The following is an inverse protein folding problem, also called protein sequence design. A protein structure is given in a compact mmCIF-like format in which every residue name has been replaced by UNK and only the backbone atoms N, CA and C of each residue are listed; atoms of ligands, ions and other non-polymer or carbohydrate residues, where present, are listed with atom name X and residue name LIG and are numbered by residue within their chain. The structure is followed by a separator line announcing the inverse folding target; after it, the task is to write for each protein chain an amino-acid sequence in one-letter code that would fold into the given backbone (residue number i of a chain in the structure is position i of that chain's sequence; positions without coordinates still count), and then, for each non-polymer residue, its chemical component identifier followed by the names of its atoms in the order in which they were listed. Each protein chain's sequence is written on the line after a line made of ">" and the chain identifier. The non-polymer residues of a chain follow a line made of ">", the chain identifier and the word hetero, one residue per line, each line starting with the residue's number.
data_IF_408982280373
#
_entry.id   IF_408982280373
#
_cell.length_a   1.000
_cell.length_b   1.000
_cell.length_c   1.000
_cell.angle_alpha   90.00
_cell.angle_beta   90.00
_cell.angle_gamma   90.00
#
_symmetry.space_group_name_H-M   'P 1'
#
loop_
_entity.id
_entity.type
_entity.pdbx_description
1 polymer ?
#
# COMPACT_ATOMS: atom_id res chain seq x y z
N UNK A 1 12.15 3.13 -12.87
CA UNK A 1 11.80 3.30 -14.18
C UNK A 1 12.25 1.99 -14.95
N UNK A 2 13.64 2.11 -15.50
CA UNK A 2 14.50 1.51 -16.53
C UNK A 2 14.88 0.15 -16.29
N UNK A 3 14.72 0.00 -14.85
CA UNK A 3 14.38 -1.87 -14.41
C UNK A 3 13.19 -2.37 -14.29
N UNK A 4 11.93 -1.32 -14.17
CA UNK A 4 10.92 -1.99 -14.74
C UNK A 4 10.59 -2.27 -16.07
N UNK A 5 10.72 -1.40 -16.99
CA UNK A 5 10.57 -1.46 -18.42
C UNK A 5 11.44 -2.40 -19.02
N UNK A 6 13.01 -2.92 -18.50
CA UNK A 6 13.70 -3.89 -18.60
C UNK A 6 13.15 -5.29 -18.23
N UNK A 7 12.33 -5.26 -17.39
CA UNK A 7 11.50 -6.34 -16.64
C UNK A 7 10.54 -6.35 -17.23
N UNK A 8 10.37 -6.11 -18.27
CA UNK A 8 8.59 -6.08 -19.24
C UNK A 8 7.24 -5.59 -17.88
N UNK A 9 7.54 -4.91 -17.31
CA UNK A 9 6.55 -4.27 -16.77
C UNK A 9 6.12 -2.77 -17.48
N UNK A 10 4.42 -3.25 -17.89
CA UNK A 10 4.06 -2.22 -18.58
C UNK A 10 3.10 -1.41 -17.75
N UNK A 11 2.83 -1.79 -16.62
CA UNK A 11 1.89 -0.70 -15.69
C UNK A 11 2.80 -0.39 -14.22
N UNK A 12 2.99 1.47 -14.32
CA UNK A 12 3.45 1.51 -13.04
C UNK A 12 2.32 2.07 -12.02
N UNK A 13 2.39 2.31 -10.72
CA UNK A 13 1.13 2.31 -9.74
C UNK A 13 1.94 3.19 -8.75
N UNK A 14 1.59 4.70 -8.88
CA UNK A 14 1.97 5.71 -7.80
C UNK A 14 1.19 5.68 -6.49
N UNK A 15 1.50 5.77 -4.96
CA UNK A 15 1.18 5.88 -4.27
C UNK A 15 1.09 7.33 -3.90
N UNK A 16 -0.13 8.16 -3.47
CA UNK A 16 -0.67 9.14 -3.09
C UNK A 16 -0.93 9.50 -1.59
N UNK A 17 -1.62 7.90 -1.02
CA UNK A 17 -1.86 7.95 0.60
C UNK A 17 -1.20 7.93 1.58
N UNK A 18 0.40 7.89 1.35
CA UNK A 18 1.16 7.83 2.27
C UNK A 18 2.27 8.60 2.16
N UNK A 19 2.42 9.93 2.60
CA UNK A 19 2.93 10.89 2.75
C UNK A 19 4.49 10.83 3.56
N UNK A 20 3.83 10.24 5.03
CA UNK A 20 4.71 10.05 6.32
C UNK A 20 4.05 8.64 6.77
N UNK A 21 5.16 7.85 7.62
CA UNK A 21 4.44 6.92 8.53
C UNK A 21 3.17 7.16 9.41
N UNK A 22 1.83 6.46 8.97
CA UNK A 22 0.92 6.73 9.72
C UNK A 22 0.99 5.95 11.50
N UNK A 23 -0.33 7.18 11.89
CA UNK A 23 -0.56 6.67 13.32
C UNK A 23 -1.16 5.33 13.65
N UNK A 24 -0.49 4.85 14.41
CA UNK A 24 -0.98 3.45 14.19
C UNK A 24 -0.92 2.91 15.45
N UNK A 25 -1.86 3.24 16.69
CA UNK A 25 -2.07 3.24 18.15
C UNK A 25 -1.81 1.97 18.60
N UNK A 26 -2.38 0.39 17.93
CA UNK A 26 -1.94 -0.36 17.92
C UNK A 26 -0.54 -1.36 17.77
N UNK A 27 -0.05 -0.55 16.54
CA UNK A 27 1.54 -0.58 16.52
C UNK A 27 2.65 -0.03 17.44
N UNK A 28 2.15 1.18 17.89
CA UNK A 28 2.91 1.86 18.61
C UNK A 28 2.92 1.21 20.13
N UNK A 29 1.45 0.41 20.39
CA UNK A 29 1.23 -0.29 21.90
C UNK A 29 1.98 -1.16 22.38
N UNK A 30 1.82 -2.04 20.78
CA UNK A 30 2.85 -3.57 21.02
C UNK A 30 4.09 -3.21 20.60
N UNK A 31 4.96 -2.00 20.41
CA UNK A 31 6.22 -2.19 20.21
C UNK A 31 6.61 -2.29 19.09
N UNK A 32 5.52 -2.45 17.81
CA UNK A 32 5.49 -3.44 16.31
C UNK A 32 6.16 -1.71 15.45
N UNK A 33 5.68 -0.29 15.88
CA UNK A 33 6.14 0.93 15.15
C UNK A 33 7.49 0.77 14.65
N UNK A 34 8.00 1.51 14.05
CA UNK A 34 9.25 1.70 12.96
C UNK A 34 9.66 3.21 13.91
N UNK A 35 11.03 2.65 14.82
CA UNK A 35 11.80 1.43 15.00
C UNK A 35 10.85 0.35 15.76
N UNK A 36 10.94 -1.08 15.32
CA UNK A 36 10.25 -1.68 16.41
C UNK A 36 11.13 -1.75 17.77
N UNK A 37 10.57 -1.59 19.17
CA UNK A 37 10.82 -1.91 20.25
C UNK A 37 10.65 -3.32 20.94
N UNK A 38 11.21 -4.00 21.32
CA UNK A 38 11.13 -5.62 22.50
C UNK A 38 10.83 -5.42 23.60
N UNK A 39 9.77 -5.66 23.82
CA UNK A 39 8.84 -5.75 24.74
C UNK A 39 8.78 -7.03 25.57
N UNK A 40 8.77 -6.89 26.94
CA UNK A 40 8.77 -8.42 27.79
C UNK A 40 6.98 -9.01 27.18
N UNK A 41 6.00 -8.37 26.66
CA UNK A 41 4.80 -9.00 26.00
C UNK A 41 5.36 -9.66 24.86
N UNK A 42 6.27 -8.86 24.10
CA UNK A 42 7.15 -9.60 22.66
C UNK A 42 7.43 -10.31 23.39
N UNK A 43 8.12 -10.76 24.04
CA UNK A 43 9.25 -11.71 24.79
C UNK A 43 7.83 -13.53 24.40
N UNK A 44 7.42 -12.70 25.81
CA UNK A 44 6.43 -14.33 25.58
C UNK A 44 5.26 -14.56 24.25
N UNK A 45 5.28 -13.42 23.84
CA UNK A 45 4.69 -14.14 22.47
C UNK A 45 5.44 -14.92 21.41
N UNK A 46 6.61 -14.18 21.76
CA UNK A 46 7.39 -15.35 20.74
C UNK A 46 7.56 -16.50 20.98
N UNK A 47 7.98 -17.01 22.68
CA UNK A 47 8.14 -18.23 23.20
C UNK A 47 6.71 -18.65 22.81
N UNK A 48 5.44 -18.35 22.98
CA UNK A 48 4.64 -19.04 22.63
C UNK A 48 4.01 -19.41 21.06
N UNK A 49 5.31 -18.91 20.06
CA UNK A 49 5.13 -19.29 18.61
C UNK A 49 6.47 -19.81 18.39
N UNK A 50 6.95 -21.09 18.78
CA UNK A 50 8.14 -21.72 18.47
C UNK A 50 8.16 -21.88 16.91
N UNK A 51 7.90 -22.26 16.52
CA UNK A 51 7.57 -22.84 14.66
C UNK A 51 8.32 -21.07 14.41
N UNK A 52 7.27 -20.32 14.66
CA UNK A 52 8.15 -18.66 14.19
C UNK A 52 9.00 -18.57 14.53
N UNK A 53 9.41 -18.63 15.90
CA UNK A 53 10.55 -17.95 16.60
C UNK A 53 11.71 -18.90 15.93
N UNK A 54 12.19 -20.60 15.53
CA UNK A 54 12.80 -21.15 14.86
C UNK A 54 13.12 -20.89 13.39
N UNK A 55 12.29 -20.69 12.64
CA UNK A 55 11.80 -20.18 11.09
C UNK A 55 12.38 -19.23 10.82
N UNK A 56 12.38 -18.02 12.04
CA UNK A 56 13.00 -16.79 11.71
C UNK A 56 14.41 -16.70 12.33
N UNK A 57 15.02 -17.76 13.36
CA UNK A 57 16.62 -17.55 13.50
C UNK A 57 17.07 -18.15 12.44
N UNK A 58 15.79 -19.54 11.66
CA UNK A 58 17.19 -20.27 10.54
C UNK A 58 17.19 -19.44 9.13
N UNK A 59 16.34 -18.67 9.30
CA UNK A 59 16.11 -18.06 7.93
C UNK A 59 16.98 -16.14 8.06
N UNK A 60 16.93 -15.67 9.52
CA UNK A 60 17.31 -14.64 9.72
C UNK A 60 15.86 -13.73 9.23
N UNK A 61 16.19 -12.17 9.74
CA UNK A 61 15.33 -11.25 9.63
C UNK A 61 15.38 -10.93 7.98
N UNK A 62 13.84 -10.68 7.63
CA UNK A 62 13.13 -10.18 6.24
C UNK A 62 14.00 -8.90 5.67
N UNK A 63 14.54 -8.49 4.69
CA UNK A 63 15.01 -7.90 4.22
C UNK A 63 14.68 -7.09 3.22
N UNK A 64 14.82 -5.70 2.76
CA UNK A 64 14.48 -4.79 1.95
C UNK A 64 15.37 -5.27 0.94
N UNK A 65 15.52 -6.24 0.60
CA UNK A 65 16.78 -6.38 -1.00
C UNK A 65 17.00 -5.66 -1.86
N UNK A 66 15.51 -5.25 -2.62
CA UNK A 66 15.56 -4.21 -3.66
C UNK A 66 15.93 -2.62 -2.87
N UNK A 67 16.16 -2.54 -1.88
CA UNK A 67 16.02 -0.95 -0.78
C UNK A 67 17.94 -0.71 -0.83
N UNK A 68 18.13 -2.43 -0.66
CA UNK A 68 20.11 -2.19 -0.09
C UNK A 68 20.59 -1.60 -1.20
N UNK A 69 20.69 -1.35 -2.18
CA UNK A 69 22.02 -0.74 -2.86
C UNK A 69 21.92 0.81 -2.46
N UNK A 70 19.94 1.42 -2.58
CA UNK A 70 20.19 2.86 -1.81
C UNK A 70 20.32 3.34 -0.35
N UNK A 71 20.58 2.22 0.76
CA UNK A 71 20.61 2.30 1.61
C UNK A 71 22.56 2.51 2.52
N UNK A 72 22.33 2.99 3.18
CA UNK A 72 23.83 3.50 3.66
C UNK A 72 23.90 1.75 4.67
N UNK A 73 25.12 1.41 4.50
CA UNK A 73 25.35 0.15 5.06
C UNK A 73 25.68 -0.08 6.69
N UNK A 74 25.28 -1.49 7.19
CA UNK A 74 25.39 -1.45 8.46
C UNK A 74 24.12 -0.60 9.17
N UNK A 75 23.30 -0.28 8.84
CA UNK A 75 21.89 0.46 9.42
C UNK A 75 21.60 -0.53 10.71
N UNK A 76 21.33 0.25 11.38
CA UNK A 76 20.90 -0.15 12.91
C UNK A 76 19.05 0.04 12.85
N UNK A 77 18.32 -0.46 13.54
CA UNK A 77 16.59 -0.94 13.39
C UNK A 77 16.71 0.65 13.75
N UNK A 78 17.29 1.64 14.56
CA UNK A 78 17.06 3.37 14.77
C UNK A 78 17.37 3.77 13.02
N UNK A 79 18.17 4.08 12.94
CA UNK A 79 18.76 4.50 11.92
C UNK A 79 18.10 3.75 9.97
N UNK A 80 17.73 2.76 10.32
CA UNK A 80 16.59 2.13 9.12
C UNK A 80 14.76 3.15 9.45
N UNK A 81 14.88 3.14 10.60
CA UNK A 81 13.32 3.81 10.86
C UNK A 81 13.73 5.23 10.19
N UNK A 82 14.85 6.15 10.63
CA UNK A 82 14.63 7.61 9.89
C UNK A 82 15.13 7.45 8.79
N UNK A 83 16.02 6.35 8.18
CA UNK A 83 15.82 6.36 6.59
C UNK A 83 14.93 6.08 5.96
N UNK A 84 13.53 5.27 6.63
CA UNK A 84 12.36 5.25 5.64
C UNK A 84 11.83 6.29 6.03
N UNK A 85 11.42 6.97 6.85
CA UNK A 85 10.59 8.18 7.22
C UNK A 85 11.28 9.20 5.83
N UNK A 86 12.71 9.45 5.87
CA UNK A 86 13.40 10.37 5.12
C UNK A 86 13.11 10.19 3.61
N UNK A 87 12.54 8.82 3.02
CA UNK A 87 12.48 8.52 1.73
C UNK A 87 11.04 8.22 1.84
N UNK A 88 9.95 8.04 2.65
CA UNK A 88 8.56 8.50 2.50
C UNK A 88 8.19 9.92 2.67
N UNK A 89 9.04 11.04 2.98
CA UNK A 89 8.99 12.45 3.39
C UNK A 89 8.61 13.15 2.16
N UNK A 90 8.48 12.70 1.08
CA UNK A 90 7.90 13.77 -0.18
C UNK A 90 6.23 13.57 -0.45
N UNK A 91 5.95 15.16 -0.42
CA UNK A 91 4.26 14.78 -0.81
C UNK A 91 4.47 14.84 -2.03
N UNK A 92 3.02 13.59 -2.99
CA UNK A 92 3.60 13.58 -4.38
C UNK A 92 2.67 15.40 -4.44
N UNK A 93 2.92 16.13 -6.20
CA UNK A 93 2.06 17.05 -6.59
C UNK A 93 1.86 16.67 -7.54
N UNK A 94 1.37 17.67 -8.77
CA UNK A 94 0.69 17.92 -10.08
C UNK A 94 3.16 17.85 -10.70
N UNK A 95 3.59 18.40 -10.13
CA UNK A 95 4.59 18.57 -11.41
C UNK A 95 5.39 17.12 -11.21
N UNK A 96 5.56 16.66 -9.52
CA UNK A 96 6.08 15.08 -9.94
C UNK A 96 5.40 14.00 -10.80
N UNK A 97 3.92 14.39 -10.31
CA UNK A 97 3.36 13.26 -11.35
C UNK A 97 3.27 13.35 -12.79
N UNK A 98 3.33 14.51 -13.03
CA UNK A 98 3.79 14.87 -14.96
C UNK A 98 4.86 14.65 -15.59
N UNK A 99 5.99 14.92 -14.51
CA UNK A 99 7.32 14.57 -14.74
C UNK A 99 7.60 12.96 -14.89
N UNK A 100 7.12 12.59 -13.74
CA UNK A 100 6.77 11.11 -13.81
C UNK A 100 5.95 10.07 -15.56
N UNK A 101 4.89 11.05 -15.64
CA UNK A 101 3.90 10.70 -16.70
C UNK A 101 4.98 10.64 -18.65
N UNK A 102 5.87 11.92 -18.19
CA UNK A 102 6.74 12.26 -18.98
C UNK A 102 7.79 10.99 -19.30
N UNK A 103 8.24 10.34 -18.83
CA UNK A 103 9.14 9.89 -18.59
C UNK A 103 8.66 8.09 -18.65
N UNK A 104 7.33 7.84 -18.01
CA UNK A 104 7.01 6.60 -18.07
C UNK A 104 5.81 6.78 -19.10
N UNK A 105 6.19 5.68 -20.34
CA UNK A 105 5.27 5.56 -21.51
C UNK A 105 4.20 4.51 -21.34
N UNK A 106 3.86 3.47 -20.49
CA UNK A 106 3.52 2.93 -19.76
C UNK A 106 1.93 2.99 -19.28
N UNK A 107 1.42 2.16 -18.92
CA UNK A 107 0.27 2.53 -18.55
C UNK A 107 0.88 3.26 -16.63
N UNK A 108 0.40 4.32 -15.92
CA UNK A 108 0.43 5.24 -15.26
C UNK A 108 -0.87 5.19 -14.51
N UNK A 109 -0.95 4.76 -13.02
CA UNK A 109 -2.01 4.52 -12.30
C UNK A 109 -1.54 4.97 -11.21
N UNK A 110 -2.67 5.86 -10.18
CA UNK A 110 -2.32 6.58 -8.99
C UNK A 110 -3.62 6.55 -8.19
N UNK A 111 -2.56 5.69 -6.61
CA UNK A 111 -3.44 4.72 -5.52
C UNK A 111 -3.47 5.93 -4.44
N UNK A 112 -4.94 5.95 -3.67
CA UNK A 112 -4.98 7.11 -2.75
C UNK A 112 -5.87 7.95 -2.97
N UNK A 113 -6.77 8.36 -4.51
CA UNK A 113 -7.42 9.16 -4.23
C UNK A 113 -9.06 8.56 -4.04
N UNK A 114 -9.84 9.87 -3.32
CA UNK A 114 -11.14 9.65 -2.71
C UNK A 114 -11.65 10.81 -2.77
N UNK A 115 -11.24 11.95 -3.66
CA UNK A 115 -12.45 13.03 -4.26
C UNK A 115 -12.24 13.09 -5.55
N UNK A 116 -13.05 13.81 -5.92
CA UNK A 116 -13.32 13.70 -7.18
C UNK A 116 -12.35 15.00 -8.27
N UNK A 117 -12.24 15.85 -7.15
CA UNK A 117 -10.86 16.77 -7.65
C UNK A 117 -9.38 16.35 -8.02
N UNK A 118 -9.23 15.01 -7.25
CA UNK A 118 -8.16 14.49 -6.98
C UNK A 118 -7.91 13.16 -8.36
N UNK A 119 -9.30 13.15 -8.93
CA UNK A 119 -9.52 12.43 -9.96
C UNK A 119 -9.60 13.20 -10.69
N UNK A 120 -10.07 14.49 -11.22
CA UNK A 120 -10.14 15.12 -12.47
C UNK A 120 -8.73 15.62 -12.63
N UNK A 121 -7.73 15.71 -11.77
CA UNK A 121 -6.33 15.65 -11.77
C UNK A 121 -5.71 14.87 -12.49
N UNK A 122 -5.75 13.34 -11.69
CA UNK A 122 -5.52 12.16 -12.77
C UNK A 122 -5.64 12.03 -13.73
N UNK A 123 -6.64 12.88 -14.63
CA UNK A 123 -7.81 12.43 -15.80
C UNK A 123 -6.50 13.75 -16.71
N UNK A 124 -6.79 15.02 -16.42
CA UNK A 124 -6.09 15.81 -17.23
C UNK A 124 -4.69 15.79 -16.77
N UNK A 125 -3.83 15.06 -15.90
CA UNK A 125 -2.75 14.51 -16.27
C UNK A 125 -2.34 13.70 -17.07
N UNK A 126 -3.33 13.18 -17.62
CA UNK A 126 -2.92 11.49 -18.76
C UNK A 126 -2.75 10.37 -17.84
N UNK A 127 -3.46 10.30 -16.48
CA UNK A 127 -3.17 9.17 -16.02
C UNK A 127 -4.30 8.03 -16.85
N UNK A 128 -3.76 6.74 -17.12
CA UNK A 128 -4.80 5.66 -17.30
C UNK A 128 -5.69 5.19 -16.17
N UNK A 129 -5.18 5.67 -14.52
CA UNK A 129 -6.67 4.60 -13.92
C UNK A 129 -5.60 5.40 -12.78
N UNK A 130 -7.30 5.00 -11.85
CA UNK A 130 -7.03 5.27 -10.32
C UNK A 130 -7.08 3.88 -9.46
N UNK A 131 -6.93 4.49 -8.40
CA UNK A 131 -7.04 3.09 -7.49
C UNK A 131 -7.91 4.08 -6.21
N UNK A 132 -8.71 3.76 -6.12
CA UNK A 132 -10.00 4.59 -4.68
C UNK A 132 -9.22 3.71 -3.49
N UNK A 133 -8.92 4.49 -2.64
CA UNK A 133 -8.17 3.62 -1.26
C UNK A 133 -8.02 5.00 -0.37
N UNK A 134 -7.83 4.09 0.86
CA UNK A 134 -8.03 5.28 2.04
C UNK A 134 -6.46 4.45 3.03
N UNK A 135 -6.01 3.47 2.04
CA UNK A 135 -5.06 2.88 2.72
C UNK A 135 -5.58 1.76 3.76
N UNK A 136 -6.43 1.34 3.92
CA UNK A 136 -7.55 0.56 4.71
C UNK A 136 -7.74 1.11 6.25
N UNK A 137 -7.70 2.48 6.13
CA UNK A 137 -8.06 2.86 7.58
C UNK A 137 -6.39 3.18 8.14
N UNK A 138 -4.96 2.95 7.84
CA UNK A 138 -3.83 2.93 8.23
C UNK A 138 -3.25 4.25 8.07
N UNK A 139 -3.61 5.18 7.61
CA UNK A 139 -3.13 6.66 7.31
C UNK A 139 -4.22 7.91 8.13
N UNK A 140 -4.94 7.40 7.90
CA UNK A 140 -6.25 8.87 8.44
C UNK A 140 -6.98 7.75 9.07
N UNK A 141 -7.63 7.12 10.19
CA UNK A 141 -8.82 6.32 10.66
C UNK A 141 -10.02 7.24 10.62
N UNK A 142 -10.31 8.60 10.61
CA UNK A 142 -11.66 8.81 10.00
C UNK A 142 -11.98 9.46 9.06
N UNK A 143 -11.58 9.09 7.84
CA UNK A 143 -11.54 9.04 6.73
C UNK A 143 -12.56 8.64 6.44
N UNK A 144 -13.11 8.87 4.99
CA UNK A 144 -15.02 8.26 4.30
C UNK A 144 -14.19 7.44 3.89
N UNK A 145 -15.59 6.07 3.56
CA UNK A 145 -15.38 5.23 3.24
C UNK A 145 -15.16 4.69 1.61
N UNK A 146 -13.94 4.11 0.88
CA UNK A 146 -13.83 4.34 -0.32
C UNK A 146 -15.10 3.46 -0.98
N UNK A 147 -15.77 2.90 -0.57
CA UNK A 147 -16.99 2.51 -1.40
C UNK A 147 -18.13 4.15 -1.72
N UNK A 148 -18.33 5.29 -0.89
CA UNK A 148 -18.67 6.23 -1.07
C UNK A 148 -18.01 7.43 -1.84
N UNK A 149 -16.63 7.11 -2.01
CA UNK A 149 -16.29 7.73 -2.85
C UNK A 149 -16.53 7.19 -4.06
N UNK A 150 -16.14 6.06 -4.24
CA UNK A 150 -16.78 5.30 -5.05
C UNK A 150 -17.99 5.65 -6.32
N UNK A 151 -18.94 5.62 -5.30
CA UNK A 151 -20.38 5.75 -5.56
C UNK A 151 -20.31 7.21 -6.51
N UNK A 152 -19.72 8.61 -6.04
CA UNK A 152 -19.72 9.93 -6.22
C UNK A 152 -18.83 9.71 -7.51
N UNK A 153 -17.25 8.93 -7.83
CA UNK A 153 -16.60 8.99 -8.76
C UNK A 153 -17.35 8.48 -9.96
N UNK A 154 -17.71 6.99 -10.15
CA UNK A 154 -17.74 6.41 -10.77
C UNK A 154 -18.91 6.89 -11.89
N UNK A 155 -19.85 7.39 -11.59
CA UNK A 155 -20.89 7.77 -12.47
C UNK A 155 -20.25 9.15 -13.43
N UNK A 156 -19.52 9.91 -12.85
CA UNK A 156 -18.93 10.09 -13.84
C UNK A 156 -17.58 10.50 -14.69
N UNK A 157 -16.81 9.68 -13.86
CA UNK A 157 -15.55 8.86 -14.72
C UNK A 157 -14.99 7.80 -15.39
N UNK A 158 -16.14 6.96 -15.26
CA UNK A 158 -15.90 5.31 -15.32
C UNK A 158 -15.62 5.00 -17.30
N UNK A 159 -16.20 5.79 -17.25
CA UNK A 159 -16.02 5.64 -19.43
C UNK A 159 -14.54 6.86 -19.92
N UNK A 160 -14.43 7.19 -18.67
CA UNK A 160 -12.85 8.25 -18.94
C UNK A 160 -11.27 8.02 -18.34
N UNK A 161 -11.01 7.34 -17.07
CA UNK A 161 -10.33 6.94 -16.87
C UNK A 161 -10.90 5.35 -15.86
N UNK A 162 -9.76 3.99 -15.86
CA UNK A 162 -9.96 3.29 -15.27
C UNK A 162 -9.56 3.24 -14.31
N UNK A 163 -11.27 2.97 -13.51
CA UNK A 163 -11.59 2.78 -12.15
C UNK A 163 -11.35 1.33 -11.17
N UNK A 164 -10.36 1.49 -10.60
CA UNK A 164 -10.09 0.30 -9.68
C UNK A 164 -10.12 1.05 -7.90
N UNK A 165 -10.49 -0.20 -6.73
CA UNK A 165 -10.98 0.29 -5.53
C UNK A 165 -10.03 -1.09 -4.89
N UNK A 166 -9.85 -0.47 -3.19
CA UNK A 166 -9.42 -1.17 -2.41
C UNK A 166 -10.24 -0.82 -1.34
N UNK A 167 -9.57 -1.02 0.06
CA UNK A 167 -10.31 -0.98 0.99
C UNK A 167 -11.37 -1.67 1.84
N UNK A 168 -11.24 -1.96 2.77
CA UNK A 168 -12.34 -2.63 3.18
C UNK A 168 -13.09 -4.00 2.68
N UNK A 169 -12.75 -4.00 1.66
CA UNK A 169 -13.40 -5.29 0.64
C UNK A 169 -12.33 -6.24 1.70
N UNK A 170 -13.70 -7.72 2.16
CA UNK A 170 -13.67 -9.06 2.88
C UNK A 170 -13.46 -10.32 2.20
N UNK A 171 -14.31 -10.21 1.24
CA UNK A 171 -14.62 -11.40 0.26
C UNK A 171 -15.85 -11.23 -0.79
N UNK A 172 -16.27 -12.28 -1.59
CA UNK A 172 -16.88 -12.48 -3.23
C UNK A 172 -18.21 -11.37 -2.87
N UNK A 173 -19.18 -11.34 -2.12
CA UNK A 173 -20.03 -10.39 -1.75
C UNK A 173 -19.33 -9.11 -2.16
N UNK A 174 -18.32 -8.54 -1.23
CA UNK A 174 -18.04 -6.76 -1.27
C UNK A 174 -17.45 -6.52 -2.83
N UNK A 175 -16.65 -7.69 -3.24
CA UNK A 175 -16.49 -7.55 -4.22
C UNK A 175 -17.41 -7.32 -5.50
N UNK A 176 -18.80 -8.19 -5.51
CA UNK A 176 -19.51 -8.30 -6.47
C UNK A 176 -19.88 -6.34 -6.06
N UNK A 177 -20.27 -6.34 -5.06
CA UNK A 177 -20.47 -4.99 -4.54
C UNK A 177 -19.97 -3.81 -5.45
N UNK A 178 -18.85 -3.76 -4.85
CA UNK A 178 -18.16 -2.72 -5.53
C UNK A 178 -17.78 -2.59 -7.14
N UNK A 179 -18.19 -3.80 -7.41
CA UNK A 179 -18.09 -4.08 -9.31
C UNK A 179 -19.44 -3.36 -9.59
N UNK A 180 -20.68 -3.81 -9.10
CA UNK A 180 -21.88 -3.11 -9.13
C UNK A 180 -21.98 -1.63 -9.18
N UNK A 181 -20.86 -1.20 -8.29
CA UNK A 181 -20.90 0.45 -8.26
C UNK A 181 -20.02 0.98 -8.94
N UNK A 182 -19.33 0.37 -10.59
CA UNK A 182 -18.54 1.03 -11.37
C UNK A 182 -17.21 0.84 -11.18
N UNK A 183 -17.00 -0.12 -10.50
CA UNK A 183 -14.93 -0.28 -10.15
C UNK A 183 -15.04 -1.68 -11.17
N UNK A 184 -13.45 -1.43 -12.40
CA UNK A 184 -13.58 -2.17 -13.01
C UNK A 184 -12.14 -3.72 -12.54
N UNK A 185 -12.09 -3.13 -11.18
CA UNK A 185 -10.76 -4.04 -10.89
C UNK A 185 -10.73 -4.13 -9.21
N UNK A 186 -10.95 -5.44 -8.44
CA UNK A 186 -10.78 -4.83 -6.87
C UNK A 186 -9.03 -5.41 -6.22
N UNK A 187 -8.61 -4.97 -5.12
CA UNK A 187 -7.23 -5.04 -4.66
C UNK A 187 -8.26 -5.67 -2.96
N UNK A 188 -7.23 -6.89 -2.59
CA UNK A 188 -7.90 -7.54 -1.59
C UNK A 188 -6.23 -7.21 -0.79
N UNK A 189 -6.14 -6.84 0.70
CA UNK A 189 -4.78 -6.83 1.76
C UNK A 189 -5.22 -7.99 2.19
N UNK A 190 -5.87 -7.38 3.40
CA UNK A 190 -5.72 -8.35 5.07
C UNK A 190 -6.94 -9.54 4.97
N UNK A 191 -7.68 -9.60 3.92
CA UNK A 191 -8.19 -11.48 3.61
C UNK A 191 -6.80 -11.97 3.22
N UNK A 192 -6.09 -11.83 2.19
CA UNK A 192 -4.94 -12.81 2.15
C UNK A 192 -4.11 -12.78 3.42
N UNK A 193 -3.37 -11.64 4.07
CA UNK A 193 -2.60 -11.59 5.12
C UNK A 193 -3.40 -12.64 5.72
N UNK A 194 -4.35 -12.64 6.33
CA UNK A 194 -4.96 -13.55 7.41
C UNK A 194 -5.14 -14.64 6.62
N UNK A 195 -5.46 -14.81 5.54
CA UNK A 195 -5.19 -16.52 5.31
C UNK A 195 -4.04 -17.39 5.25
N UNK A 196 -2.67 -16.42 4.66
CA UNK A 196 -1.41 -16.30 4.80
C UNK A 196 -0.72 -16.72 6.42
N UNK A 197 -1.33 -15.39 7.39
CA UNK A 197 -0.91 -16.45 8.87
C UNK A 197 -1.59 -17.21 9.29
N UNK A 198 -2.55 -17.84 9.02
CA UNK A 198 -3.58 -18.86 9.64
C UNK A 198 -2.82 -20.12 8.83
N UNK A 199 -2.84 -20.15 7.57
CA UNK A 199 -2.59 -21.36 6.86
C UNK A 199 -1.43 -21.45 6.11
N UNK A 200 -0.33 -20.29 6.39
CA UNK A 200 1.11 -20.35 5.64
C UNK A 200 0.75 -20.27 3.98
N UNK A 201 1.15 -20.76 3.05
CA UNK A 201 1.33 -20.81 1.65
C UNK A 201 -0.02 -21.70 1.57
N UNK A 202 -1.00 -22.32 1.81
CA UNK A 202 -2.46 -22.52 1.24
C UNK A 202 -3.46 -21.55 1.90
N UNK A 203 -3.08 -20.74 2.73
CA UNK A 203 -3.82 -19.74 2.55
C UNK A 203 -3.64 -18.75 1.85
N UNK A 204 -2.79 -18.54 0.80
CA UNK A 204 -2.62 -17.52 -0.09
C UNK A 204 -3.70 -18.13 -1.61
N UNK A 205 -3.63 -19.71 -1.46
CA UNK A 205 -4.93 -20.02 -2.62
C UNK A 205 -6.12 -19.89 -2.12
#
# INVERSE_FOLDING_TARGET
>A
LKRAEKSGINTLVILADVPSFGYRPRDIKNGLSMPPKMTLSNFFQILKSPEWAIKTLINGQPNFEVLKPYMPKNLNLNQLGKFMDETFSGRLNEEKIKYLRDLWKGNLVIKGTESLYDVEKAHQLGLNGIIISNHGGRQVDVGQATIDSLKSIAPIYNNKIEIMMDSGIRGGADIARVLAHGANFTFLGRSFMYGVSALGTKGGN
#
